data_IF_444644199622
#
_entry.id   IF_444644199622
#
_cell.length_a   1.000
_cell.length_b   1.000
_cell.length_c   1.000
_cell.angle_alpha   90.00
_cell.angle_beta   90.00
_cell.angle_gamma   90.00
#
_symmetry.space_group_name_H-M   'P 1'
#
loop_
_entity.id
_entity.type
_entity.pdbx_description
1 polymer ?
#
# COMPACT_ATOMS: atom_id res chain seq x y z
N UNK A 1 14.66 9.76 -8.44
CA UNK A 1 13.85 9.12 -9.10
C UNK A 1 13.48 7.86 -8.45
N UNK A 2 11.71 7.39 -8.21
CA UNK A 2 11.68 6.11 -7.47
C UNK A 2 11.45 4.87 -8.57
N UNK A 3 12.21 3.71 -7.75
CA UNK A 3 11.92 2.75 -8.70
C UNK A 3 10.56 2.08 -8.23
N UNK A 4 9.60 1.70 -9.51
CA UNK A 4 8.19 0.88 -9.31
C UNK A 4 8.74 -0.53 -8.82
N UNK A 5 8.60 -0.99 -7.69
CA UNK A 5 8.65 -2.77 -7.65
C UNK A 5 7.01 -3.17 -8.22
N UNK A 6 6.86 -4.81 -7.90
CA UNK A 6 5.87 -5.55 -8.33
C UNK A 6 4.26 -4.86 -7.78
N UNK A 7 3.17 -5.37 -8.69
CA UNK A 7 1.70 -4.81 -8.03
C UNK A 7 1.61 -5.43 -6.76
N UNK A 8 1.43 -4.71 -5.47
CA UNK A 8 1.03 -4.81 -4.53
C UNK A 8 -0.25 -5.28 -3.97
N UNK A 9 -1.25 -5.00 -4.85
CA UNK A 9 -2.55 -4.81 -4.37
C UNK A 9 -3.49 -4.21 -5.65
N UNK A 10 -4.75 -4.93 -5.90
CA UNK A 10 -5.72 -4.74 -6.88
C UNK A 10 -6.81 -4.38 -5.71
N UNK A 11 -7.46 -3.25 -5.28
CA UNK A 11 -8.75 -3.17 -4.30
C UNK A 11 -9.24 -2.63 -5.10
N UNK A 12 -10.47 -3.27 -4.85
CA UNK A 12 -11.91 -2.35 -5.16
C UNK A 12 -12.64 -1.85 -3.61
N UNK A 13 -13.19 -0.77 -4.15
CA UNK A 13 -13.73 0.66 -3.01
C UNK A 13 -15.34 0.22 -3.39
N UNK A 14 -15.87 -0.65 -3.42
CA UNK A 14 -17.18 -1.11 -3.39
C UNK A 14 -18.40 0.47 -3.11
N UNK A 15 -18.09 0.85 -2.18
CA UNK A 15 -19.33 2.57 -2.01
C UNK A 15 -19.03 3.04 -3.03
N UNK A 16 -17.68 3.09 -3.83
CA UNK A 16 -17.50 4.49 -4.56
C UNK A 16 -17.32 3.80 -5.82
N UNK A 17 -17.38 2.18 -6.13
CA UNK A 17 -17.13 1.68 -8.01
C UNK A 17 -15.86 2.20 -7.84
N UNK A 18 -14.82 2.28 -7.23
CA UNK A 18 -13.37 2.64 -7.55
C UNK A 18 -12.40 1.24 -7.28
N UNK A 19 -11.76 1.13 -8.48
CA UNK A 19 -10.62 0.63 -8.67
C UNK A 19 -9.20 1.30 -8.26
N UNK A 20 -8.69 0.50 -7.46
CA UNK A 20 -7.21 1.23 -7.07
C UNK A 20 -6.28 -0.09 -7.16
N UNK A 21 -5.16 -0.17 -7.86
CA UNK A 21 -3.95 -0.51 -8.24
C UNK A 21 -2.65 0.13 -7.09
N UNK A 22 -2.43 -0.52 -6.35
CA UNK A 22 -1.26 -0.35 -5.31
C UNK A 22 0.34 -1.10 -6.08
N UNK A 23 1.06 -0.37 -6.29
CA UNK A 23 2.61 -0.51 -6.40
C UNK A 23 3.62 -0.22 -5.14
N UNK A 24 4.40 -1.24 -5.01
CA UNK A 24 5.27 -0.66 -4.36
C UNK A 24 6.81 0.06 -4.56
N UNK A 25 7.23 1.28 -4.06
CA UNK A 25 8.06 1.83 -5.02
C UNK A 25 9.07 2.16 -3.53
N UNK A 26 10.45 1.68 -4.51
CA UNK A 26 11.05 2.52 -3.76
C UNK A 26 12.70 3.49 -3.80
N UNK A 27 12.84 4.65 -3.25
CA UNK A 27 13.72 5.32 -4.04
C UNK A 27 14.91 5.84 -2.51
N UNK A 28 15.91 6.34 -2.94
CA UNK A 28 17.20 6.63 -2.22
C UNK A 28 17.21 7.91 -2.13
N UNK A 29 16.60 8.54 -3.18
CA UNK A 29 16.46 10.22 -2.92
C UNK A 29 15.34 10.82 -1.72
N UNK A 30 16.01 11.06 -1.22
CA UNK A 30 14.78 12.42 -0.42
C UNK A 30 14.83 13.26 -0.97
N UNK A 31 14.00 13.67 -1.64
CA UNK A 31 13.48 15.01 -1.80
C UNK A 31 12.28 15.41 -1.06
N UNK A 32 12.75 16.71 -0.87
CA UNK A 32 11.79 17.55 -0.08
C UNK A 32 10.88 18.46 -1.13
N UNK A 33 9.83 17.84 -1.83
CA UNK A 33 8.88 18.31 -2.60
C UNK A 33 8.13 19.38 -1.18
N UNK A 34 7.88 20.90 -1.86
CA UNK A 34 6.79 21.64 -1.16
C UNK A 34 5.58 20.63 -1.13
N UNK A 35 4.86 20.63 0.75
CA UNK A 35 3.63 19.61 1.02
C UNK A 35 4.12 18.31 1.32
N UNK A 36 5.22 17.52 1.22
CA UNK A 36 5.18 15.93 1.48
C UNK A 36 6.14 16.14 2.27
N UNK A 37 5.61 15.01 3.22
CA UNK A 37 6.79 14.45 4.48
C UNK A 37 7.29 13.18 4.38
N UNK A 38 8.18 12.80 4.87
CA UNK A 38 8.51 11.34 5.26
C UNK A 38 7.91 11.02 6.25
N UNK A 39 7.28 9.96 6.38
CA UNK A 39 6.62 9.37 7.03
C UNK A 39 7.25 7.89 7.74
N UNK A 40 7.23 7.10 8.88
CA UNK A 40 7.72 5.89 9.27
C UNK A 40 6.61 5.13 8.81
N UNK A 41 7.11 4.05 8.56
CA UNK A 41 6.33 2.85 8.49
C UNK A 41 5.44 2.41 9.00
N UNK A 42 5.77 2.49 10.58
CA UNK A 42 4.76 1.98 11.59
C UNK A 42 4.00 3.18 12.27
N UNK A 43 4.08 4.48 11.80
CA UNK A 43 2.90 5.57 12.03
C UNK A 43 1.86 5.51 11.16
N UNK A 44 1.89 5.05 9.81
CA UNK A 44 1.32 4.68 9.05
C UNK A 44 -0.41 4.43 9.75
N UNK A 45 -0.77 3.53 10.54
CA UNK A 45 -1.99 2.77 10.86
C UNK A 45 -2.37 3.89 11.42
N UNK A 46 -1.67 5.47 12.02
CA UNK A 46 -2.05 6.39 12.74
C UNK A 46 -2.82 7.76 12.63
N UNK A 47 -2.08 7.37 11.13
CA UNK A 47 -2.80 8.40 10.03
C UNK A 47 -4.18 9.10 9.76
N UNK A 48 -4.48 10.02 9.51
CA UNK A 48 -6.12 10.51 8.67
C UNK A 48 -5.72 10.42 7.29
N UNK A 49 -6.56 9.57 6.40
CA UNK A 49 -6.60 9.44 4.99
C UNK A 49 -8.18 9.75 4.19
N UNK A 50 -7.99 9.95 2.83
CA UNK A 50 -8.66 11.36 2.16
C UNK A 50 -10.16 9.48 2.29
N UNK A 51 -9.69 8.40 2.25
CA UNK A 51 -10.32 7.27 1.86
C UNK A 51 -10.33 5.81 3.08
N UNK A 52 -11.26 4.78 2.72
CA UNK A 52 -10.75 3.56 3.54
C UNK A 52 -10.43 3.36 3.28
N UNK A 53 -10.09 3.06 1.63
CA UNK A 53 -9.05 1.73 0.84
C UNK A 53 -7.87 2.16 0.73
N UNK A 54 -7.07 3.59 0.88
CA UNK A 54 -5.92 3.72 0.79
C UNK A 54 -5.33 3.61 2.48
N UNK A 55 -6.32 3.99 3.83
CA UNK A 55 -6.08 3.66 5.39
C UNK A 55 -5.91 2.27 5.21
N UNK A 56 -6.95 1.15 4.73
CA UNK A 56 -6.86 0.00 4.64
C UNK A 56 -5.40 -0.83 4.17
N UNK A 57 -5.09 -0.32 2.80
CA UNK A 57 -3.76 -0.46 2.23
C UNK A 57 -2.84 -0.28 2.91
N UNK A 58 -2.51 1.06 3.68
CA UNK A 58 -1.16 1.32 4.32
C UNK A 58 -1.64 0.68 5.45
N UNK A 59 -2.39 0.76 6.37
CA UNK A 59 -2.19 -0.28 7.58
C UNK A 59 -1.85 -1.67 7.73
N UNK A 60 -2.79 -2.42 6.61
CA UNK A 60 -1.82 -3.68 5.98
C UNK A 60 -0.46 -3.43 5.69
N UNK A 61 0.33 -2.85 4.96
CA UNK A 61 1.63 -2.64 4.49
C UNK A 61 2.74 -2.39 5.84
N UNK A 62 2.15 -1.31 6.90
CA UNK A 62 2.64 -1.59 7.92
C UNK A 62 2.47 -2.76 8.61
N UNK A 63 1.98 -3.63 8.83
CA UNK A 63 1.96 -5.03 8.82
C UNK A 63 2.94 -5.88 8.38
N UNK A 64 2.46 -5.88 7.38
CA UNK A 64 3.60 -7.17 6.31
C UNK A 64 5.16 -6.52 6.28
N UNK A 65 5.22 -5.09 6.50
CA UNK A 65 6.88 -4.56 6.62
C UNK A 65 7.49 -5.25 7.19
N UNK A 66 6.78 -5.64 8.77
CA UNK A 66 7.62 -6.21 9.90
C UNK A 66 7.97 -7.43 9.33
N UNK A 67 7.00 -8.19 8.86
CA UNK A 67 7.31 -9.68 8.69
C UNK A 67 8.25 -9.96 7.49
N UNK A 68 8.56 -8.35 6.21
CA UNK A 68 9.26 -8.75 5.14
C UNK A 68 8.57 -9.77 4.05
N UNK A 69 6.97 -10.33 4.10
CA UNK A 69 6.75 -11.18 3.32
C UNK A 69 5.14 -10.54 2.79
N UNK A 70 5.28 -10.50 1.59
CA UNK A 70 4.33 -9.58 0.32
C UNK A 70 3.86 -10.46 0.09
N UNK A 71 2.34 -10.71 -0.09
CA UNK A 71 1.51 -10.82 -0.92
C UNK A 71 0.85 -9.88 -1.97
N UNK A 72 0.28 -10.37 -3.01
CA UNK A 72 -0.45 -9.92 -3.93
C UNK A 72 -2.22 -9.86 -3.24
N UNK A 73 -2.35 -8.73 -3.08
CA UNK A 73 -3.75 -8.32 -2.27
C UNK A 73 -4.98 -8.78 -3.81
N UNK A 74 -5.77 -9.03 -3.36
CA UNK A 74 -7.09 -8.77 -4.33
C UNK A 74 -8.50 -9.07 -3.85
N UNK A 75 -9.17 -7.61 -3.26
CA UNK A 75 -10.45 -7.77 -2.65
C UNK A 75 -10.80 -6.08 -2.50
N UNK A 76 -11.75 -6.31 -1.49
CA UNK A 76 -12.09 -4.67 -1.16
C UNK A 76 -11.66 -4.26 0.81
N UNK A 77 -12.55 -3.66 1.03
CA UNK A 77 -12.30 -3.26 2.43
C UNK A 77 -12.38 -4.37 3.69
N UNK A 78 -13.37 -5.33 3.00
CA UNK A 78 -13.91 -6.54 3.99
C UNK A 78 -13.22 -7.41 3.91
N UNK A 79 -13.55 -8.54 2.19
CA UNK A 79 -13.24 -9.51 1.65
C UNK A 79 -11.88 -9.63 0.98
N UNK A 80 -10.88 -10.16 0.63
CA UNK A 80 -10.10 -10.69 -0.28
C UNK A 80 -8.81 -11.71 -0.21
N UNK A 81 -8.31 -11.97 -1.32
CA UNK A 81 -7.27 -13.18 -1.60
C UNK A 81 -6.22 -12.15 -1.42
N UNK A 82 -5.01 -13.17 -0.98
CA UNK A 82 -3.54 -13.12 -1.10
C UNK A 82 -2.85 -14.13 -1.84
N UNK A 83 -2.22 -13.35 -2.81
CA UNK A 83 -1.46 -14.68 -3.93
C UNK A 83 -0.32 -14.32 -3.16
N UNK A 84 0.48 -15.81 -3.14
CA UNK A 84 2.06 -15.93 -3.22
C UNK A 84 2.52 -15.30 -3.95
N UNK A 85 2.97 -13.99 -3.84
CA UNK A 85 4.12 -13.72 -4.96
C UNK A 85 5.44 -14.80 -5.38
N UNK A 86 5.44 -15.70 -6.03
CA UNK A 86 6.08 -16.63 -6.59
C UNK A 86 7.35 -16.06 -7.49
N UNK A 87 7.78 -14.67 -7.46
CA UNK A 87 9.02 -14.87 -7.86
C UNK A 87 9.89 -15.89 -7.66
N UNK A 88 10.17 -16.42 -8.64
CA UNK A 88 11.04 -17.38 -9.02
C UNK A 88 12.72 -16.65 -9.47
#
# INVERSE_FOLDING_TARGET
>A
DAVLGPVYSAFHHGPRRMHFTYYRAVTEALSTQDDCHWIAVEELPNLNYTDSAHATMLRRYSTERKSGVFGVYIGDEHVGDIHENNAN
#
